data_IF_384828373925
#
_entry.id   IF_384828373925
#
_cell.length_a   1.000
_cell.length_b   1.000
_cell.length_c   1.000
_cell.angle_alpha   90.00
_cell.angle_beta   90.00
_cell.angle_gamma   90.00
#
_symmetry.space_group_name_H-M   'P 1'
#
loop_
_entity.id
_entity.type
_entity.pdbx_description
1 polymer ?
#
# COMPACT_ATOMS: atom_id res chain seq x y z
N UNK A 1 10.05 -7.06 2.72
CA UNK A 1 8.99 -5.80 1.42
C UNK A 1 9.57 -6.08 0.14
N UNK A 2 11.25 -5.40 0.34
CA UNK A 2 11.95 -4.74 -0.54
C UNK A 2 12.00 -6.24 -1.84
N UNK A 3 11.83 -7.28 -1.09
CA UNK A 3 12.15 -8.55 -2.09
C UNK A 3 10.96 -9.17 -2.60
N UNK A 4 9.80 -8.62 -2.32
CA UNK A 4 8.43 -8.65 -3.01
C UNK A 4 8.53 -7.39 -4.28
N UNK A 5 8.74 -6.39 -3.55
CA UNK A 5 8.72 -5.08 -4.43
C UNK A 5 9.88 -5.56 -5.89
N UNK A 6 11.06 -5.75 -5.75
CA UNK A 6 11.80 -6.32 -6.80
C UNK A 6 10.99 -7.41 -7.97
N UNK A 7 10.59 -8.38 -6.66
CA UNK A 7 9.93 -9.39 -7.16
C UNK A 7 8.95 -9.38 -8.42
N UNK A 8 7.99 -8.38 -7.78
CA UNK A 8 6.75 -7.91 -8.65
C UNK A 8 6.81 -7.07 -9.81
N UNK A 9 8.30 -6.21 -9.83
CA UNK A 9 8.72 -5.60 -10.79
C UNK A 9 9.50 -6.17 -12.13
N UNK A 10 9.80 -7.93 -11.83
CA UNK A 10 10.18 -8.17 -12.83
C UNK A 10 9.53 -9.79 -12.97
N UNK A 11 8.60 -10.23 -12.58
CA UNK A 11 7.82 -11.33 -12.39
C UNK A 11 6.41 -10.93 -13.24
N UNK A 12 5.89 -11.44 -14.17
CA UNK A 12 4.28 -10.57 -14.24
C UNK A 12 3.50 -11.50 -12.73
N UNK A 13 3.99 -12.78 -12.91
CA UNK A 13 3.34 -13.90 -11.81
C UNK A 13 3.36 -13.30 -10.25
N UNK A 14 4.59 -12.40 -10.23
CA UNK A 14 4.30 -11.14 -8.30
C UNK A 14 3.71 -10.43 -9.04
N UNK A 15 3.38 -9.80 -9.91
CA UNK A 15 3.07 -8.56 -10.25
C UNK A 15 1.22 -8.48 -10.11
N UNK A 16 0.70 -9.70 -11.09
CA UNK A 16 -0.27 -10.18 -10.59
C UNK A 16 -1.19 -9.99 -9.67
N UNK A 17 -0.35 -10.77 -8.49
CA UNK A 17 -0.41 -10.85 -7.12
C UNK A 17 -0.13 -9.48 -6.27
N UNK A 18 0.59 -8.37 -6.47
CA UNK A 18 0.31 -7.32 -6.18
C UNK A 18 -0.83 -6.75 -6.63
N UNK A 19 -1.28 -6.54 -7.99
CA UNK A 19 -2.21 -5.74 -8.45
C UNK A 19 -3.97 -6.78 -8.04
N UNK A 20 -3.79 -7.70 -7.85
CA UNK A 20 -4.74 -8.72 -7.33
C UNK A 20 -6.09 -7.88 -6.27
N UNK A 21 -7.01 -7.65 -6.69
CA UNK A 21 -7.96 -6.68 -5.92
C UNK A 21 -9.22 -7.90 -4.92
N UNK A 22 -8.85 -9.30 -5.17
CA UNK A 22 -9.88 -10.54 -4.58
C UNK A 22 -9.20 -10.49 -3.04
N UNK A 23 -10.24 -9.91 -2.29
CA UNK A 23 -9.92 -9.29 -0.70
C UNK A 23 -10.37 -10.62 -0.17
N UNK A 24 -10.79 -12.12 -0.59
CA UNK A 24 -10.91 -13.09 0.05
C UNK A 24 -10.12 -14.08 0.04
N UNK A 25 -9.58 -14.25 -0.81
CA UNK A 25 -8.27 -15.63 -0.58
C UNK A 25 -7.22 -14.41 -0.71
N UNK A 26 -6.36 -15.58 0.46
CA UNK A 26 -5.14 -15.20 1.16
C UNK A 26 -3.89 -15.16 -0.53
N UNK A 27 -2.92 -13.89 0.17
CA UNK A 27 -2.21 -14.14 -1.14
C UNK A 27 -1.41 -15.26 -1.22
N UNK A 28 -0.67 -15.87 -0.26
CA UNK A 28 -0.07 -16.93 -0.60
C UNK A 28 -1.29 -18.30 -0.71
N UNK A 29 -2.61 -17.91 -1.08
CA UNK A 29 -3.14 -19.27 -1.62
C UNK A 29 -3.55 -18.64 -3.52
N UNK A 30 -3.59 -17.29 -3.68
CA UNK A 30 -3.73 -17.14 -4.80
C UNK A 30 -2.96 -17.79 -6.01
N UNK A 31 -3.87 -18.18 -7.24
CA UNK A 31 -3.01 -18.66 -8.54
C UNK A 31 -2.60 -17.79 -9.62
N UNK A 32 -1.52 -17.10 -9.66
CA UNK A 32 -0.77 -16.15 -10.53
C UNK A 32 -1.20 -16.79 -12.18
N UNK A 33 -1.17 -18.35 -12.83
CA UNK A 33 -1.90 -18.61 -13.85
C UNK A 33 -3.47 -18.26 -13.60
N UNK A 34 -4.15 -18.24 -13.11
CA UNK A 34 -5.79 -17.76 -13.14
C UNK A 34 -6.15 -16.76 -12.76
N UNK A 35 -5.52 -15.74 -12.42
CA UNK A 35 -5.94 -14.40 -12.63
C UNK A 35 -4.91 -14.14 -13.75
N UNK A 36 -4.29 -14.69 -14.19
CA UNK A 36 -3.91 -14.09 -15.74
C UNK A 36 -4.52 -14.48 -16.78
N UNK A 37 -5.37 -15.34 -16.98
CA UNK A 37 -6.24 -16.22 -17.29
C UNK A 37 -7.39 -15.27 -16.98
N UNK A 38 -8.17 -14.65 -16.23
CA UNK A 38 -9.27 -14.26 -15.90
C UNK A 38 -8.97 -12.64 -16.36
N UNK A 39 -7.66 -12.14 -16.41
CA UNK A 39 -7.58 -10.89 -17.26
C UNK A 39 -7.41 -10.93 -18.58
N UNK A 40 -7.09 -12.26 -19.00
CA UNK A 40 -6.86 -12.28 -20.69
C UNK A 40 -8.57 -12.31 -21.16
N UNK A 41 -9.49 -13.63 -20.60
CA UNK A 41 -11.04 -13.96 -20.26
C UNK A 41 -11.35 -12.40 -20.04
N UNK A 42 -11.43 -11.94 -19.50
CA UNK A 42 -12.20 -10.11 -19.51
C UNK A 42 -11.41 -9.25 -20.90
N UNK A 43 -10.63 -9.00 -20.89
CA UNK A 43 -10.25 -8.48 -22.15
C UNK A 43 -10.72 -8.78 -23.27
N UNK A 44 -11.14 -10.26 -23.50
CA UNK A 44 -11.97 -10.90 -24.89
C UNK A 44 -12.97 -10.77 -24.91
N UNK A 45 -13.65 -10.52 -23.45
CA UNK A 45 -15.23 -10.61 -23.14
C UNK A 45 -15.41 -9.15 -23.73
N UNK A 46 -14.57 -8.07 -23.20
CA UNK A 46 -15.03 -6.66 -22.86
C UNK A 46 -14.29 -6.17 -24.42
N UNK A 47 -13.51 -6.61 -25.40
CA UNK A 47 -13.44 -6.52 -26.79
C UNK A 47 -14.68 -7.14 -27.77
N UNK A 48 -15.47 -8.12 -27.15
CA UNK A 48 -16.75 -8.69 -27.90
C UNK A 48 -17.74 -7.61 -27.61
N UNK A 49 -17.93 -6.85 -26.39
CA UNK A 49 -19.16 -6.16 -25.90
C UNK A 49 -18.93 -4.86 -26.11
N UNK A 50 -17.70 -4.32 -26.49
CA UNK A 50 -17.35 -2.79 -27.00
C UNK A 50 -17.17 -2.98 -28.54
N UNK A 51 -17.52 -3.93 -28.99
CA UNK A 51 -17.58 -3.77 -30.27
C UNK A 51 -15.68 -3.51 -31.00
N UNK A 52 -14.83 -3.63 -30.71
CA UNK A 52 -13.59 -3.40 -30.92
C UNK A 52 -12.67 -4.54 -30.90
N UNK A 53 -11.39 -4.23 -31.25
CA UNK A 53 -10.06 -5.21 -30.65
C UNK A 53 -9.70 -5.24 -29.90
N UNK A 54 -9.28 -6.67 -29.60
CA UNK A 54 -8.69 -6.91 -28.12
C UNK A 54 -7.44 -5.65 -27.73
N UNK A 55 -6.61 -5.68 -28.43
CA UNK A 55 -5.22 -4.43 -28.82
C UNK A 55 -5.98 -2.88 -28.22
N UNK A 56 -6.71 -2.57 -28.83
CA UNK A 56 -7.87 -1.18 -28.13
C UNK A 56 -8.28 -1.69 -26.73
N UNK A 57 -8.55 -2.64 -26.53
CA UNK A 57 -9.22 -3.09 -24.97
C UNK A 57 -7.83 -2.92 -23.96
N UNK A 58 -6.75 -3.93 -24.63
CA UNK A 58 -5.64 -3.76 -23.64
C UNK A 58 -4.96 -2.21 -23.88
N UNK A 59 -4.96 -1.93 -24.73
CA UNK A 59 -4.34 -0.28 -24.62
C UNK A 59 -5.08 0.95 -23.50
N UNK A 60 -6.28 0.59 -22.72
CA UNK A 60 -7.44 1.19 -22.01
C UNK A 60 -7.26 0.92 -21.01
N UNK A 61 -7.09 -0.35 -20.66
CA UNK A 61 -7.39 -0.80 -19.17
C UNK A 61 -5.97 -1.94 -18.76
N UNK A 62 -5.04 -2.10 -19.66
CA UNK A 62 -3.50 -3.02 -19.57
C UNK A 62 -3.79 -4.60 -20.18
N UNK A 63 -3.37 -5.18 -19.68
CA UNK A 63 -3.50 -6.59 -19.74
C UNK A 63 -2.34 -7.54 -18.95
N UNK A 64 -2.91 -9.09 -19.06
CA UNK A 64 -1.99 -9.78 -18.49
C UNK A 64 -0.63 -9.93 -18.69
N UNK A 65 0.00 -9.33 -19.77
CA UNK A 65 1.12 -9.55 -20.46
C UNK A 65 2.12 -8.52 -20.28
N UNK A 66 1.80 -7.53 -19.38
CA UNK A 66 2.21 -6.27 -19.06
C UNK A 66 2.43 -5.87 -17.70
N UNK A 67 3.73 -4.99 -17.09
CA UNK A 67 3.65 -5.04 -15.62
C UNK A 67 2.46 -4.10 -15.14
N UNK A 68 1.73 -3.99 -14.56
CA UNK A 68 1.35 -2.92 -14.18
C UNK A 68 1.49 -2.07 -12.88
N UNK A 69 1.92 -0.85 -13.22
CA UNK A 69 2.17 0.26 -11.80
C UNK A 69 0.68 0.08 -10.75
N UNK A 70 0.72 -1.14 -9.85
CA UNK A 70 -0.20 -0.66 -8.43
C UNK A 70 -0.35 1.03 -8.12
N UNK A 71 -2.14 1.08 -8.34
CA UNK A 71 -2.57 2.33 -7.65
C UNK A 71 -2.04 2.19 -6.10
N UNK A 72 -2.13 3.16 -5.39
CA UNK A 72 -1.75 2.86 -3.66
C UNK A 72 -3.09 2.51 -2.97
N UNK A 73 -3.76 2.48 -3.19
CA UNK A 73 -5.08 1.63 -2.43
C UNK A 73 -4.38 0.12 -2.89
N UNK A 74 -4.17 -0.49 -4.01
CA UNK A 74 -3.90 -1.74 -4.16
C UNK A 74 -2.45 -2.00 -3.89
N UNK A 75 -1.62 -1.27 -3.82
CA UNK A 75 -0.01 -1.66 -2.95
C UNK A 75 -0.64 -1.60 -1.11
N UNK A 76 -1.35 -0.89 -0.88
CA UNK A 76 -1.52 -0.56 0.52
C UNK A 76 -2.08 -2.03 0.99
N UNK A 77 -3.37 -2.56 0.28
CA UNK A 77 -3.93 -3.64 0.43
C UNK A 77 -3.32 -4.80 0.30
N UNK A 78 -2.48 -5.36 -0.41
CA UNK A 78 -1.57 -6.08 -1.09
C UNK A 78 -0.64 -6.39 0.32
N UNK A 79 0.19 -5.59 0.57
CA UNK A 79 1.21 -5.09 1.42
C UNK A 79 0.47 -5.52 3.08
N UNK A 80 -0.88 -5.10 3.27
CA UNK A 80 -1.67 -5.72 4.67
C UNK A 80 -1.58 -6.84 4.55
N UNK A 81 -1.88 -7.68 3.24
CA UNK A 81 -1.87 -9.18 3.17
C UNK A 81 -1.04 -9.90 3.11
N UNK A 82 0.22 -9.60 2.68
CA UNK A 82 1.40 -10.19 2.98
C UNK A 82 2.22 -10.06 4.23
N UNK A 83 1.41 -9.35 5.24
CA UNK A 83 2.14 -9.43 6.75
C UNK A 83 0.91 -9.74 7.77
N UNK A 84 -0.30 -10.01 7.10
CA UNK A 84 -1.63 -10.50 7.50
C UNK A 84 -2.27 -12.05 7.43
N UNK A 85 -2.41 -12.16 6.16
CA UNK A 85 -2.80 -13.30 6.15
C UNK A 85 -2.04 -14.78 6.20
N UNK A 86 -2.95 -15.54 6.74
CA UNK A 86 -2.92 -17.02 6.86
C UNK A 86 -3.89 -18.23 6.72
N UNK A 87 -3.52 -18.92 7.11
CA UNK A 87 -4.59 -19.93 6.23
C UNK A 87 -6.13 -20.26 6.82
N UNK A 88 -6.05 -19.38 7.86
CA UNK A 88 -7.62 -19.02 7.98
C UNK A 88 -7.87 -17.44 8.19
N UNK A 89 -7.11 -16.31 8.20
CA UNK A 89 -7.62 -14.86 7.52
C UNK A 89 -7.08 -14.82 6.49
N UNK A 90 -7.68 -13.71 5.95
CA UNK A 90 -7.75 -13.23 4.56
C UNK A 90 -7.68 -11.85 4.97
N UNK A 91 -6.56 -10.89 4.82
CA UNK A 91 -7.28 -9.25 5.03
C UNK A 91 -8.11 -8.60 4.01
N UNK A 92 -8.80 -8.16 4.50
CA UNK A 92 -10.25 -7.38 3.38
C UNK A 92 -10.06 -6.06 3.54
N UNK A 93 -10.16 -4.82 3.11
CA UNK A 93 -9.80 -3.29 3.22
C UNK A 93 -11.76 -2.95 4.00
N UNK A 94 -12.47 -3.30 3.09
CA UNK A 94 -14.08 -3.22 3.37
C UNK A 94 -14.51 -4.34 4.65
N UNK A 95 -13.88 -5.51 5.03
CA UNK A 95 -14.40 -6.11 6.25
C UNK A 95 -13.25 -5.32 7.48
N UNK A 96 -12.27 -4.42 7.67
CA UNK A 96 -11.33 -4.05 8.39
C UNK A 96 -12.45 -3.07 9.22
N UNK A 97 -12.12 -2.85 10.65
CA UNK A 97 -12.04 -1.79 11.56
C UNK A 97 -11.82 -0.61 11.66
N UNK A 98 -11.89 0.59 10.58
CA UNK A 98 -11.36 1.29 10.91
C UNK A 98 -11.50 1.91 12.59
N UNK A 99 -10.37 2.96 13.01
CA UNK A 99 -10.63 3.22 14.26
C UNK A 99 -10.36 4.90 14.09
N UNK A 100 -10.70 5.85 14.90
CA UNK A 100 -10.40 7.38 15.11
C UNK A 100 -8.78 7.88 15.06
N UNK A 101 -9.26 8.59 14.92
CA UNK A 101 -7.37 9.59 15.00
C UNK A 101 -7.23 9.26 16.60
N UNK A 102 -8.03 9.59 17.80
CA UNK A 102 -8.29 9.80 19.17
C UNK A 102 -7.75 8.64 19.32
N UNK A 103 -8.47 7.46 18.90
CA UNK A 103 -8.42 5.95 19.55
C UNK A 103 -6.75 5.61 18.58
N UNK A 104 -6.32 5.78 17.85
CA UNK A 104 -5.12 5.48 17.14
C UNK A 104 -4.09 6.09 18.27
N UNK A 105 -4.03 7.45 18.00
CA UNK A 105 -3.20 8.21 18.69
C UNK A 105 -2.62 7.52 20.26
N UNK A 106 -4.25 6.88 21.00
CA UNK A 106 -3.63 6.01 22.15
C UNK A 106 -3.04 4.93 22.03
N UNK A 107 -3.48 4.31 21.18
CA UNK A 107 -2.96 3.02 20.75
C UNK A 107 -1.26 3.12 20.37
N UNK A 108 -1.11 3.80 19.93
CA UNK A 108 0.45 4.27 19.69
C UNK A 108 0.75 3.77 20.36
N UNK A 109 0.63 5.03 21.30
CA UNK A 109 0.89 5.92 22.63
C UNK A 109 1.65 4.72 23.44
N UNK A 110 1.26 2.77 23.47
CA UNK A 110 0.65 1.78 24.10
C UNK A 110 1.19 0.66 23.77
N UNK A 111 2.06 0.53 22.26
CA UNK A 111 2.44 -0.04 21.80
C UNK A 111 2.74 -1.00 22.87
N UNK A 112 3.29 -2.57 23.01
CA UNK A 112 3.79 -3.29 23.58
C UNK A 112 5.41 -3.35 22.86
N UNK A 113 7.08 -3.07 23.53
CA UNK A 113 7.46 -3.00 22.65
C UNK A 113 7.81 -4.18 22.06
N UNK A 114 7.99 -5.36 22.44
CA UNK A 114 8.32 -6.95 22.06
C UNK A 114 7.46 -7.64 20.90
N UNK A 115 6.80 -6.54 20.68
CA UNK A 115 4.93 -6.95 19.50
C UNK A 115 5.44 -5.87 18.11
N UNK A 116 5.23 -6.46 16.89
CA UNK A 116 5.40 -5.88 15.91
C UNK A 116 3.98 -5.57 15.43
N UNK A 117 3.64 -4.31 14.69
CA UNK A 117 2.56 -3.60 14.14
C UNK A 117 2.36 -3.10 13.09
N UNK A 118 1.08 -3.30 12.02
CA UNK A 118 1.29 -2.58 10.64
C UNK A 118 -0.59 -2.09 10.81
N UNK A 119 -0.12 -0.62 10.07
CA UNK A 119 -0.93 0.62 10.12
C UNK A 119 -0.89 0.76 8.68
N UNK A 120 -2.23 0.13 8.39
CA UNK A 120 -3.06 1.07 7.09
C UNK A 120 -3.67 2.43 7.12
N UNK A 121 -3.48 3.14 6.64
CA UNK A 121 -4.35 4.26 6.09
C UNK A 121 -4.74 4.91 5.17
N UNK A 122 -5.87 5.42 4.84
CA UNK A 122 -6.49 6.13 3.72
C UNK A 122 -6.87 7.69 4.42
N UNK A 123 -5.86 8.26 3.62
CA UNK A 123 -5.88 9.84 4.10
C UNK A 123 -6.67 10.45 2.62
N UNK A 124 -7.81 10.54 3.23
CA UNK A 124 -8.90 11.44 2.49
C UNK A 124 -8.79 12.48 2.06
N UNK A 125 -8.30 13.27 2.96
CA UNK A 125 -7.38 15.17 2.43
C UNK A 125 -5.98 14.85 1.50
N UNK A 126 -4.96 13.39 1.29
CA UNK A 126 -4.34 13.24 0.26
C UNK A 126 -4.70 12.44 -0.80
N UNK A 127 -5.78 12.07 -0.61
CA UNK A 127 -6.37 10.92 -2.09
C UNK A 127 -5.34 9.76 -1.58
N UNK A 128 -5.11 9.06 -0.76
CA UNK A 128 -3.39 8.55 -0.77
C UNK A 128 -3.93 7.14 0.15
N UNK A 129 -3.44 6.20 -0.22
CA UNK A 129 -3.69 4.99 0.90
C UNK A 129 -2.11 4.29 0.66
N UNK A 130 -1.77 4.20 2.12
CA UNK A 130 0.03 4.09 2.90
C UNK A 130 -0.53 2.75 3.49
N UNK A 131 0.80 2.52 4.36
CA UNK A 131 1.10 1.36 4.90
C UNK A 131 2.65 1.94 5.74
N UNK A 132 2.14 1.66 6.94
CA UNK A 132 3.34 2.14 8.21
C UNK A 132 3.37 1.06 9.07
N UNK A 133 4.65 0.27 8.71
CA UNK A 133 5.03 -0.89 10.03
C UNK A 133 5.88 -0.29 10.93
N UNK A 134 5.61 -1.08 11.80
CA UNK A 134 6.06 -0.32 13.75
C UNK A 134 6.63 -2.12 13.94
N UNK A 135 7.90 -2.37 13.76
CA UNK A 135 8.26 -3.56 13.91
C UNK A 135 8.45 -3.37 15.71
N UNK A 136 8.59 -4.17 16.30
CA UNK A 136 9.89 -4.65 17.89
C UNK A 136 10.61 -3.84 18.34
N UNK A 137 10.62 -3.12 19.11
CA UNK A 137 12.29 -2.39 19.28
C UNK A 137 12.03 -2.75 20.50
N UNK A 138 13.50 -2.84 21.22
CA UNK A 138 13.84 -2.37 22.63
C UNK A 138 14.32 -0.65 22.78
N UNK A 139 14.27 0.19 21.91
CA UNK A 139 14.70 1.07 21.68
C UNK A 139 13.46 2.27 22.71
N UNK A 140 13.88 3.14 23.18
CA UNK A 140 12.78 4.29 24.06
C UNK A 140 11.92 4.60 23.13
N UNK A 141 12.39 4.58 22.09
CA UNK A 141 11.13 5.43 21.06
C UNK A 141 11.36 4.18 19.60
N UNK A 142 9.88 3.69 19.10
CA UNK A 142 9.99 2.66 18.19
C UNK A 142 10.20 3.65 16.68
N UNK A 143 11.03 3.12 16.15
CA UNK A 143 11.05 3.56 14.31
C UNK A 143 10.16 3.18 13.56
N UNK A 144 9.21 3.98 13.01
CA UNK A 144 8.34 2.89 11.86
C UNK A 144 8.82 3.61 10.37
N UNK A 145 8.42 2.74 9.69
CA UNK A 145 8.87 2.49 8.06
C UNK A 145 7.41 2.78 7.07
N UNK A 146 7.69 3.81 6.17
CA UNK A 146 6.21 3.97 5.73
C UNK A 146 6.56 3.14 3.99
N UNK A 147 5.45 2.75 3.92
CA UNK A 147 5.34 1.73 2.23
C UNK A 147 4.16 2.26 1.56
N UNK A 148 3.99 2.65 0.43
CA UNK A 148 3.53 3.37 -0.86
C UNK A 148 4.12 3.14 -2.11
N UNK A 149 2.67 3.18 -3.25
CA UNK A 149 2.97 4.08 -4.51
C UNK A 149 2.24 4.89 -4.68
N UNK A 150 2.08 5.19 -5.65
CA UNK A 150 1.34 6.18 -5.93
C UNK A 150 1.45 6.81 -7.81
N UNK A 151 -0.09 6.80 -7.92
CA UNK A 151 -0.49 7.34 -9.44
C UNK A 151 0.12 8.66 -9.74
N UNK A 152 0.20 9.73 -8.78
CA UNK A 152 0.58 10.84 -8.76
C UNK A 152 -0.72 11.70 -9.32
N UNK A 153 -1.82 11.12 -9.10
CA UNK A 153 -3.08 12.42 -9.83
C UNK A 153 -3.47 13.70 -8.56
N UNK A 154 -2.82 13.26 -7.00
CA UNK A 154 -3.19 14.08 -6.12
C UNK A 154 -2.17 14.97 -5.68
N UNK A 155 -1.47 15.84 -4.56
CA UNK A 155 -0.65 16.61 -3.90
C UNK A 155 1.13 15.82 -4.44
N UNK A 156 1.10 14.52 -4.02
CA UNK A 156 1.92 13.44 -4.30
C UNK A 156 2.74 13.70 -5.76
N UNK A 157 3.49 13.10 -6.46
CA UNK A 157 4.04 12.58 -7.69
C UNK A 157 3.94 10.93 -8.12
N UNK A 158 3.93 11.02 -9.54
CA UNK A 158 3.70 9.48 -9.43
C UNK A 158 5.03 8.57 -8.99
N UNK A 159 4.96 7.56 -8.30
CA UNK A 159 5.73 6.93 -7.37
C UNK A 159 5.69 5.18 -7.70
N UNK A 160 6.56 4.36 -8.00
CA UNK A 160 6.36 2.97 -8.13
C UNK A 160 6.76 2.32 -7.20
N UNK A 161 6.10 1.11 -6.44
CA UNK A 161 6.86 0.39 -5.22
C UNK A 161 8.02 0.17 -5.48
N UNK A 162 8.39 -0.09 -5.82
CA UNK A 162 10.13 -0.52 -6.19
C UNK A 162 10.79 0.57 -5.93
N UNK A 163 10.61 1.65 -6.65
CA UNK A 163 11.64 2.50 -6.84
C UNK A 163 11.58 3.53 -4.67
N UNK A 164 10.33 3.76 -4.52
CA UNK A 164 9.89 3.73 -2.65
C UNK A 164 10.99 2.91 -2.15
N UNK A 165 10.92 1.56 -2.16
CA UNK A 165 11.15 0.41 -1.42
C UNK A 165 12.65 0.30 -1.34
N UNK A 166 13.20 0.70 -2.48
CA UNK A 166 14.70 0.45 -2.87
C UNK A 166 15.68 2.01 -2.39
N UNK A 167 14.54 2.96 -2.68
CA UNK A 167 15.66 4.34 -2.18
C UNK A 167 15.23 5.06 -0.62
N UNK A 168 13.57 4.95 -0.19
CA UNK A 168 13.63 5.43 0.77
C UNK A 168 12.75 4.61 2.05
N UNK A 169 11.81 3.82 1.75
CA UNK A 169 11.39 2.89 2.64
C UNK A 169 12.06 2.63 4.26
N UNK A 170 13.83 2.31 3.61
CA UNK A 170 14.02 2.19 5.25
C UNK A 170 14.60 3.36 5.68
N UNK A 171 14.35 4.56 5.62
CA UNK A 171 14.71 5.19 6.36
C UNK A 171 13.83 5.42 7.13
N UNK A 172 14.02 5.29 9.08
CA UNK A 172 13.05 5.26 9.74
C UNK A 172 12.34 6.62 9.99
N UNK A 173 11.08 6.71 10.53
CA UNK A 173 10.10 7.89 10.76
C UNK A 173 9.86 7.90 12.13
N UNK A 174 9.89 9.21 12.65
CA UNK A 174 9.58 9.08 14.10
C UNK A 174 7.85 9.34 14.44
N UNK A 175 7.38 8.07 15.58
CA UNK A 175 6.26 8.34 15.03
C UNK A 175 5.09 10.02 15.68
N UNK A 176 6.35 10.94 16.25
CA UNK A 176 5.81 12.18 16.56
C UNK A 176 5.86 12.87 14.82
N UNK A 177 6.48 12.22 13.73
CA UNK A 177 6.26 13.12 12.96
C UNK A 177 4.56 12.30 12.33
N UNK A 178 4.41 10.95 12.21
CA UNK A 178 3.30 10.50 11.94
C UNK A 178 2.25 11.30 12.33
N UNK A 179 2.06 11.06 13.77
CA UNK A 179 1.14 12.74 14.25
C UNK A 179 0.97 13.77 14.09
N UNK A 180 2.25 14.39 13.92
CA UNK A 180 2.18 15.49 13.24
C UNK A 180 1.06 15.43 11.97
N UNK A 181 1.77 14.94 11.19
CA UNK A 181 1.00 14.36 9.84
C UNK A 181 -0.61 14.65 10.08
N UNK A 182 -0.78 13.71 10.56
CA UNK A 182 -1.76 13.20 10.86
C UNK A 182 -3.26 14.83 11.87
N UNK A 183 -2.04 14.85 12.89
CA UNK A 183 -3.03 16.40 13.27
C UNK A 183 -2.89 17.73 12.39
N UNK A 184 -1.85 17.67 11.79
CA UNK A 184 -2.13 18.80 10.32
C UNK A 184 -3.09 18.35 9.32
N UNK A 185 -2.97 17.39 8.81
CA UNK A 185 -4.27 17.47 7.65
C UNK A 185 -6.18 17.40 8.60
N UNK A 186 -5.92 17.04 9.56
CA UNK A 186 -7.04 17.16 10.10
C UNK A 186 -7.64 18.68 10.73
N UNK A 187 -6.60 19.36 10.65
CA UNK A 187 -6.97 20.49 11.37
C UNK A 187 -6.86 21.56 10.13
N UNK A 188 -6.74 20.85 8.54
CA UNK A 188 -6.10 21.96 7.39
C UNK A 188 -4.95 22.08 7.36
N UNK A 189 -4.18 22.42 8.31
CA UNK A 189 -2.84 22.61 8.27
C UNK A 189 -1.82 21.89 7.11
N UNK A 190 -1.70 22.57 5.99
CA UNK A 190 -0.85 22.12 5.13
C UNK A 190 0.93 22.62 5.40
N UNK A 191 1.63 21.48 5.53
CA UNK A 191 2.73 21.84 5.94
C UNK A 191 3.38 21.07 4.55
N UNK A 192 3.49 21.48 3.25
CA UNK A 192 3.92 21.00 2.33
C UNK A 192 5.52 20.33 2.51
N UNK A 193 6.62 21.18 3.17
CA UNK A 193 7.86 20.43 4.10
C UNK A 193 7.99 19.31 4.81
N UNK A 194 6.78 19.34 5.51
CA UNK A 194 6.56 17.94 6.06
C UNK A 194 6.30 16.42 5.40
N UNK A 195 4.85 17.14 4.16
CA UNK A 195 4.60 15.87 3.27
C UNK A 195 5.52 15.40 2.27
N UNK A 196 6.73 16.52 1.64
CA UNK A 196 7.75 15.52 1.31
C UNK A 196 8.97 15.24 2.39
N UNK A 197 8.57 15.46 3.46
CA UNK A 197 9.76 14.98 4.11
C UNK A 197 9.48 13.50 4.51
N UNK A 198 7.97 12.94 4.43
CA UNK A 198 7.47 11.79 4.78
C UNK A 198 7.35 11.25 3.27
N UNK A 199 6.47 11.17 2.09
CA UNK A 199 5.70 11.07 1.25
C UNK A 199 6.71 11.47 -0.16
N UNK A 200 7.88 12.01 -0.14
CA UNK A 200 8.47 12.54 -1.50
C UNK A 200 9.35 11.47 -1.75
N UNK A 201 9.79 11.01 -2.67
CA UNK A 201 11.04 9.71 -2.42
C UNK A 201 12.61 10.54 -2.49
N UNK A 202 12.68 11.82 -2.93
CA UNK A 202 13.63 12.68 -2.59
C UNK A 202 13.43 14.06 -1.41
N UNK A 203 12.16 14.21 -0.70
CA UNK A 203 12.22 14.72 0.33
C UNK A 203 12.26 16.34 -0.38
N UNK A 204 11.80 16.55 -1.97
CA UNK A 204 11.68 17.60 -2.60
C UNK A 204 9.84 18.35 -2.68
N UNK A 205 9.69 19.31 -1.64
CA UNK A 205 8.92 20.31 -1.58
C UNK A 205 8.25 20.52 -3.13
N UNK A 206 9.08 20.89 -3.76
CA UNK A 206 8.90 21.57 -5.19
C UNK A 206 8.20 20.39 -6.20
N UNK A 207 8.07 19.30 -5.74
CA UNK A 207 7.74 17.92 -6.25
C UNK A 207 6.01 18.13 -6.04
N UNK A 208 5.51 18.40 -5.27
CA UNK A 208 4.34 18.60 -4.41
C UNK A 208 3.49 19.96 -5.55
N UNK A 209 2.62 19.59 -5.18
CA UNK A 209 0.77 19.96 -5.95
C UNK A 209 0.37 20.08 -4.68
N UNK A 210 0.64 20.71 -3.76
CA UNK A 210 -0.21 21.31 -2.73
C UNK A 210 -1.83 21.72 -2.74
N UNK A 211 -2.18 22.15 -3.83
CA UNK A 211 -3.57 22.68 -4.57
C UNK A 211 -4.28 21.93 -4.74
N UNK A 212 -4.04 20.55 -4.77
CA UNK A 212 -4.66 19.02 -5.26
C UNK A 212 -5.07 18.87 -4.20
N UNK A 213 -4.55 18.82 -2.85
CA UNK A 213 -5.16 18.45 -1.95
C UNK A 213 -6.97 18.90 -1.44
N UNK A 214 -7.77 17.67 -1.12
CA UNK A 214 -8.90 17.72 -0.70
C UNK A 214 -9.56 17.76 0.80
N UNK A 215 -9.54 19.04 0.58
CA UNK A 215 -9.59 19.51 1.96
C UNK A 215 -10.89 19.72 2.67
N UNK A 216 -11.67 18.91 1.85
CA UNK A 216 -13.10 19.12 2.18
C UNK A 216 -13.24 17.44 2.66
N UNK A 217 -12.04 16.74 2.79
CA UNK A 217 -12.08 15.50 3.02
C UNK A 217 -10.93 15.57 4.24
N UNK A 218 -10.32 16.31 4.55
CA UNK A 218 -8.83 16.51 5.76
C UNK A 218 -9.32 15.94 6.95
N UNK A 219 -10.19 15.60 7.60
CA UNK A 219 -10.75 15.09 8.37
C UNK A 219 -11.15 13.52 8.10
N UNK A 220 -10.88 12.57 6.91
CA UNK A 220 -11.75 11.92 6.10
C UNK A 220 -10.23 10.70 6.49
N UNK A 221 -10.08 10.12 7.63
CA UNK A 221 -9.25 8.92 7.50
C UNK A 221 -10.16 7.95 7.45
N UNK A 222 -9.43 6.61 7.26
CA UNK A 222 -9.44 4.77 7.39
C UNK A 222 -8.40 4.84 8.30
N UNK A 223 -8.25 4.54 9.77
CA UNK A 223 -7.42 3.72 9.83
C UNK A 223 -7.40 2.26 10.45
N UNK A 224 -6.84 1.42 9.91
CA UNK A 224 -6.72 -0.22 10.40
C UNK A 224 -5.18 -0.44 11.11
N UNK A 225 -5.43 -0.97 12.34
CA UNK A 225 -3.70 -1.47 13.35
C UNK A 225 -4.20 -2.86 13.86
N UNK A 226 -3.21 -3.29 13.03
CA UNK A 226 -2.92 -5.00 13.47
C UNK A 226 -1.61 -5.21 14.16
N UNK A 227 -1.71 -6.50 14.81
CA UNK A 227 -0.24 -6.99 15.67
C UNK A 227 -0.04 -7.60 14.09
N UNK A 228 1.17 -8.12 14.20
CA UNK A 228 1.76 -9.30 12.87
C UNK A 228 2.63 -10.17 13.74
N UNK A 229 2.80 -11.08 12.85
CA UNK A 229 4.32 -12.26 13.44
C UNK A 229 4.97 -12.31 11.81
N UNK A 230 6.36 -11.73 12.54
CA UNK A 230 7.47 -12.03 11.35
C UNK A 230 7.25 -13.04 10.49
N UNK A 231 7.07 -13.98 11.44
CA UNK A 231 7.15 -15.73 10.68
C UNK A 231 6.06 -15.93 9.65
N UNK A 232 4.89 -14.93 9.81
CA UNK A 232 3.60 -15.06 9.03
C UNK A 232 4.46 -14.38 7.83
N UNK A 233 5.18 -13.06 7.73
CA UNK A 233 5.08 -12.31 6.58
C UNK A 233 6.67 -13.23 5.91
N UNK A 234 7.41 -13.74 6.41
CA UNK A 234 8.27 -14.88 5.98
C UNK A 234 7.72 -15.47 5.24
N UNK A 235 6.70 -16.65 5.92
CA UNK A 235 6.12 -18.05 5.36
C UNK A 235 5.14 -17.23 3.96
N UNK A 236 4.62 -16.27 4.33
CA UNK A 236 4.27 -15.92 3.08
C UNK A 236 4.93 -15.33 1.96
N UNK A 237 6.04 -14.56 2.07
CA UNK A 237 7.26 -14.54 0.94
C UNK A 237 7.74 -15.82 0.54
N UNK A 238 8.47 -16.81 1.51
CA UNK A 238 8.72 -17.65 0.62
C UNK A 238 7.38 -18.28 -0.24
N UNK A 239 6.21 -18.53 0.27
CA UNK A 239 5.10 -19.48 -0.49
C UNK A 239 5.31 -18.64 -1.91
N UNK A 240 4.75 -17.54 -1.74
CA UNK A 240 5.26 -15.93 -3.45
C UNK A 240 6.34 -16.19 -3.91
N UNK A 241 7.78 -16.07 -3.26
CA UNK A 241 8.65 -16.39 -4.27
C UNK A 241 8.45 -18.19 -5.08
N UNK A 242 8.61 -19.36 -4.23
CA UNK A 242 8.00 -20.81 -4.80
C UNK A 242 7.49 -20.54 -6.03
N UNK A 243 6.30 -19.53 -5.88
CA UNK A 243 4.75 -20.20 -6.84
C UNK A 243 5.19 -18.71 -7.93
N UNK A 244 6.25 -17.81 -8.22
CA UNK A 244 6.22 -16.63 -9.25
C UNK A 244 7.82 -16.59 -9.40
N UNK A 245 8.38 -17.49 -9.00
CA UNK A 245 10.26 -18.12 -9.51
C UNK A 245 9.66 -18.74 -10.57
#
# INVERSE_FOLDING_TARGET
>A
MQDFAKLSATSLRANVLLNSDDGDTPIHRKSPSALLKAIDDNIEQTARDWGCSKTEVEAMLGSSKRFNAPVCGVTANNVMKLFLDDDRHSYSFEKGHSISLSQLQHQLAKLPADKHFILRVNDGGMGHAYVIDLPASAKPHRDAFLYQSDLGDGATRPLRLEDWMSRKAAHPIALNDINKHFNNMASGKVDPEHIAKLFDIDGNVKMLRPERLNMHKNNSFNFQLAEYSPKNLEKNMTLIKARCA
#
